data_IF_218504248418
#
_entry.id   IF_218504248418
#
_cell.length_a   1.000
_cell.length_b   1.000
_cell.length_c   1.000
_cell.angle_alpha   90.00
_cell.angle_beta   90.00
_cell.angle_gamma   90.00
#
_symmetry.space_group_name_H-M   'P 1'
#
loop_
_entity.id
_entity.type
_entity.pdbx_description
1 polymer ?
#
# COMPACT_ATOMS: atom_id res chain seq x y z
N UNK A 1 -40.58 -16.68 22.75
CA UNK A 1 -39.56 -15.84 23.81
C UNK A 1 -38.17 -16.40 22.61
N UNK A 2 -37.54 -15.11 21.88
CA UNK A 2 -35.91 -15.17 21.09
C UNK A 2 -35.43 -14.65 22.21
N UNK A 3 -34.31 -14.70 22.92
CA UNK A 3 -33.24 -14.05 23.41
C UNK A 3 -32.65 -13.18 22.20
N UNK A 4 -31.99 -13.30 21.51
CA UNK A 4 -31.17 -12.81 19.89
C UNK A 4 -32.42 -11.86 19.70
N UNK A 5 -32.81 -11.49 19.40
CA UNK A 5 -33.94 -11.18 18.23
C UNK A 5 -35.64 -9.99 19.16
N UNK A 6 -35.53 -10.89 20.27
CA UNK A 6 -36.87 -10.17 20.44
C UNK A 6 -36.76 -8.64 21.10
N UNK A 7 -37.73 -7.14 21.34
CA UNK A 7 -37.50 -6.33 21.56
C UNK A 7 -36.93 -6.08 23.56
N UNK A 8 -37.32 -6.88 23.93
CA UNK A 8 -37.30 -7.25 25.14
C UNK A 8 -35.69 -7.08 26.12
N UNK A 9 -35.04 -7.77 24.83
CA UNK A 9 -33.66 -8.01 24.71
C UNK A 9 -33.06 -7.48 24.14
N UNK A 10 -33.55 -6.53 23.66
CA UNK A 10 -32.47 -5.74 22.59
C UNK A 10 -31.11 -4.71 23.70
N UNK A 11 -31.02 -4.06 25.13
CA UNK A 11 -30.66 -3.77 25.67
C UNK A 11 -29.59 -4.41 26.47
N UNK A 12 -29.94 -5.94 26.45
CA UNK A 12 -28.80 -6.87 26.75
C UNK A 12 -28.33 -7.37 25.49
N UNK A 13 -28.82 -7.62 24.21
CA UNK A 13 -27.58 -7.80 23.02
C UNK A 13 -26.87 -6.32 23.09
N UNK A 14 -27.15 -5.36 22.92
CA UNK A 14 -26.20 -4.09 22.75
C UNK A 14 -25.14 -3.92 23.66
N UNK A 15 -25.71 -4.28 25.17
CA UNK A 15 -24.37 -4.70 25.96
C UNK A 15 -23.60 -5.78 25.92
N UNK A 16 -23.93 -7.11 25.60
CA UNK A 16 -23.18 -8.20 24.91
C UNK A 16 -22.86 -7.82 23.98
N UNK A 17 -22.69 -7.39 22.57
CA UNK A 17 -22.74 -7.12 21.59
C UNK A 17 -20.88 -5.83 21.81
N UNK A 18 -21.19 -5.52 22.49
CA UNK A 18 -20.23 -3.97 23.60
C UNK A 18 -19.54 -4.59 23.96
N UNK A 19 -19.73 -5.45 24.84
CA UNK A 19 -18.52 -6.52 25.71
C UNK A 19 -17.96 -7.61 24.88
N UNK A 20 -18.44 -8.19 24.30
CA UNK A 20 -17.76 -8.96 22.83
C UNK A 20 -16.58 -8.07 22.25
N UNK A 21 -17.17 -6.45 21.40
CA UNK A 21 -16.12 -6.04 21.04
C UNK A 21 -15.08 -5.77 21.49
N UNK A 22 -15.25 -5.39 23.33
CA UNK A 22 -14.40 -5.28 24.60
C UNK A 22 -13.08 -6.02 24.57
N UNK A 23 -13.73 -7.05 24.69
CA UNK A 23 -13.13 -8.84 25.36
C UNK A 23 -12.31 -9.10 23.60
N UNK A 24 -12.74 -8.78 22.86
CA UNK A 24 -11.75 -8.91 20.92
C UNK A 24 -11.13 -7.98 21.49
N UNK A 25 -10.85 -6.73 21.41
CA UNK A 25 -10.32 -5.72 21.70
C UNK A 25 -9.17 -6.11 22.97
N UNK A 26 -9.46 -6.61 23.97
CA UNK A 26 -8.30 -6.69 24.88
C UNK A 26 -7.38 -8.03 25.14
N UNK A 27 -8.27 -9.20 24.23
CA UNK A 27 -7.66 -10.49 23.76
C UNK A 27 -6.56 -10.44 22.45
N UNK A 28 -7.15 -9.91 21.22
CA UNK A 28 -6.51 -9.73 20.35
C UNK A 28 -5.61 -8.98 20.38
N UNK A 29 -3.89 -8.88 19.93
CA UNK A 29 -2.87 -8.00 19.36
C UNK A 29 -3.40 -7.35 18.33
N UNK A 30 -3.09 -5.89 18.32
CA UNK A 30 -3.51 -5.18 17.19
C UNK A 30 -2.88 -5.65 16.21
N UNK A 31 -4.13 -5.78 15.21
CA UNK A 31 -3.40 -6.67 13.46
C UNK A 31 -1.86 -6.07 13.00
N UNK A 32 -0.98 -6.72 13.10
CA UNK A 32 0.35 -6.33 12.19
C UNK A 32 0.20 -5.89 11.49
N UNK A 33 0.40 -5.15 10.49
CA UNK A 33 0.75 -4.41 9.37
C UNK A 33 1.85 -5.36 8.81
N UNK A 34 1.54 -5.87 7.43
CA UNK A 34 2.54 -6.25 6.66
C UNK A 34 3.15 -5.27 6.22
N UNK A 35 4.91 -5.77 6.36
CA UNK A 35 5.76 -5.01 5.49
C UNK A 35 5.45 -4.31 3.88
N UNK A 36 6.26 -3.53 3.55
CA UNK A 36 5.86 -3.18 2.22
C UNK A 36 7.57 -4.43 1.84
N UNK A 37 7.40 -4.73 0.38
CA UNK A 37 8.79 -5.65 -0.03
C UNK A 37 9.96 -4.95 -0.36
N UNK A 38 10.82 -5.31 0.24
CA UNK A 38 12.36 -4.78 0.18
C UNK A 38 12.48 -3.93 -1.05
N UNK A 39 13.15 -3.17 -1.86
CA UNK A 39 14.13 -2.65 -2.80
C UNK A 39 14.69 -3.75 -3.52
N UNK A 40 15.53 -4.60 -2.72
CA UNK A 40 16.49 -5.39 -3.14
C UNK A 40 15.34 -7.10 -3.85
N UNK A 41 14.18 -6.84 -3.52
CA UNK A 41 13.43 -8.08 -3.49
C UNK A 41 12.76 -7.84 -4.88
N UNK A 42 11.95 -6.20 -4.67
CA UNK A 42 11.48 -5.65 -5.88
C UNK A 42 12.71 -6.18 -7.32
N UNK A 43 13.83 -5.92 -7.26
CA UNK A 43 14.75 -6.31 -8.16
C UNK A 43 14.68 -8.42 -8.73
N UNK A 44 14.71 -8.42 -7.60
CA UNK A 44 15.07 -9.67 -7.47
C UNK A 44 13.41 -10.46 -8.84
N UNK A 45 12.60 -9.73 -7.95
CA UNK A 45 11.37 -9.99 -8.63
C UNK A 45 10.95 -9.62 -10.27
N UNK A 46 11.70 -8.54 -10.54
CA UNK A 46 11.91 -7.73 -12.10
C UNK A 46 12.85 -9.01 -12.47
N UNK A 47 13.77 -9.17 -12.03
CA UNK A 47 14.52 -10.80 -12.67
C UNK A 47 13.69 -11.99 -12.87
N UNK A 48 12.87 -12.37 -11.41
CA UNK A 48 12.20 -13.52 -12.07
C UNK A 48 10.86 -13.16 -13.31
N UNK A 49 10.45 -12.15 -13.06
CA UNK A 49 9.76 -11.58 -14.17
C UNK A 49 9.82 -11.74 -15.74
N UNK A 50 11.25 -11.49 -15.65
CA UNK A 50 11.98 -10.95 -17.16
C UNK A 50 12.40 -12.98 -17.59
N UNK A 51 12.62 -13.71 -16.40
CA UNK A 51 13.11 -15.23 -17.25
C UNK A 51 11.67 -16.36 -17.81
N UNK A 52 10.40 -14.73 -17.71
CA UNK A 52 9.23 -15.96 -18.39
C UNK A 52 9.11 -15.25 -19.77
N UNK A 53 9.82 -14.43 -20.31
CA UNK A 53 10.34 -14.03 -21.55
C UNK A 53 11.03 -14.82 -22.50
N UNK A 54 11.19 -14.94 -23.98
CA UNK A 54 12.04 -15.48 -24.90
C UNK A 54 13.04 -14.35 -25.34
N UNK A 55 14.06 -15.34 -26.04
CA UNK A 55 14.64 -14.12 -26.59
C UNK A 55 14.64 -12.87 -27.53
N UNK A 56 13.03 -13.09 -27.76
CA UNK A 56 12.85 -12.13 -28.93
C UNK A 56 11.67 -11.34 -27.37
N UNK A 57 12.08 -10.66 -26.26
CA UNK A 57 11.40 -10.28 -25.27
C UNK A 57 9.85 -10.40 -25.19
N UNK A 58 9.16 -11.97 -25.97
CA UNK A 58 7.84 -12.12 -25.78
C UNK A 58 7.66 -13.00 -24.84
N UNK A 59 6.40 -12.97 -24.02
CA UNK A 59 6.03 -14.18 -23.41
C UNK A 59 6.19 -15.67 -24.13
N UNK A 60 6.83 -16.69 -23.31
CA UNK A 60 6.68 -18.51 -23.37
C UNK A 60 6.44 -19.09 -22.18
N UNK A 61 6.06 -18.43 -20.54
CA UNK A 61 6.02 -19.14 -19.95
C UNK A 61 4.70 -18.40 -19.16
N UNK A 62 3.18 -19.55 -19.40
CA UNK A 62 2.06 -18.90 -19.28
C UNK A 62 1.58 -18.66 -17.56
N UNK A 63 2.51 -19.24 -16.79
CA UNK A 63 2.20 -19.11 -15.38
C UNK A 63 2.82 -18.04 -14.89
N UNK A 64 4.43 -17.88 -15.36
CA UNK A 64 5.08 -16.43 -14.96
C UNK A 64 4.07 -14.98 -15.89
N UNK A 65 3.70 -15.01 -16.92
CA UNK A 65 2.68 -14.37 -17.81
C UNK A 65 1.57 -13.55 -16.50
N UNK A 66 0.89 -14.86 -16.18
CA UNK A 66 -0.44 -15.00 -15.43
C UNK A 66 0.53 -14.08 -13.86
N UNK A 67 1.65 -14.70 -13.39
CA UNK A 67 1.96 -13.91 -11.89
C UNK A 67 2.48 -12.41 -12.21
N UNK A 68 2.50 -11.89 -13.58
CA UNK A 68 3.10 -10.53 -13.83
C UNK A 68 1.96 -9.89 -14.19
N UNK A 69 0.81 -10.62 -14.98
CA UNK A 69 -0.30 -9.91 -14.90
C UNK A 69 -0.81 -9.61 -13.50
N UNK A 70 -1.14 -10.53 -12.36
CA UNK A 70 -1.72 -10.66 -11.69
C UNK A 70 -1.17 -9.12 -10.40
N UNK A 71 0.26 -9.62 -10.43
CA UNK A 71 1.24 -8.19 -9.73
C UNK A 71 0.95 -6.96 -10.40
N UNK A 72 1.07 -6.88 -11.55
CA UNK A 72 0.74 -5.85 -12.33
C UNK A 72 -0.32 -4.67 -12.10
N UNK A 73 -1.19 -5.64 -11.94
CA UNK A 73 -2.77 -5.32 -11.41
C UNK A 73 -2.75 -4.80 -10.01
N UNK A 74 -2.43 -5.91 -9.12
CA UNK A 74 -2.43 -5.72 -7.56
C UNK A 74 -1.35 -4.12 -7.16
N UNK A 75 -0.50 -4.05 -8.25
CA UNK A 75 0.27 -2.97 -7.46
C UNK A 75 -0.40 -1.89 -8.09
N UNK A 76 -0.76 -1.89 -9.39
CA UNK A 76 -1.43 -0.16 -9.51
C UNK A 76 -2.21 -0.10 -9.14
N UNK A 77 -3.38 -0.67 -9.44
CA UNK A 77 -5.07 -0.63 -8.56
C UNK A 77 -4.85 -0.62 -6.83
N UNK A 78 -3.37 -1.13 -6.47
CA UNK A 78 -3.89 -1.26 -5.08
C UNK A 78 -4.98 -2.59 -4.40
N UNK A 79 -5.65 -3.18 -5.14
CA UNK A 79 -6.69 -3.63 -4.53
C UNK A 79 -6.89 -4.21 -3.04
N UNK A 80 -7.62 -4.66 -2.70
CA UNK A 80 -7.70 -5.42 -1.39
C UNK A 80 -7.43 -6.69 -1.72
N UNK A 81 -6.25 -7.55 -1.00
CA UNK A 81 -5.56 -8.55 -1.48
C UNK A 81 -6.37 -9.90 -1.70
N UNK A 82 -7.85 -10.23 -0.49
CA UNK A 82 -8.30 -11.37 -0.74
C UNK A 82 -9.66 -11.13 -1.57
N UNK A 83 -9.86 -9.97 -1.79
CA UNK A 83 -12.17 -9.44 -1.77
C UNK A 83 -11.81 -9.49 -3.46
N UNK A 84 -13.05 -9.44 -4.36
CA UNK A 84 -12.97 -9.56 -5.56
C UNK A 84 -11.99 -10.28 -6.79
N UNK A 85 -10.94 -10.21 -6.23
CA UNK A 85 -10.01 -10.63 -7.51
C UNK A 85 -10.57 -12.17 -8.02
N UNK A 86 -10.42 -13.13 -7.80
CA UNK A 86 -11.38 -14.42 -8.03
C UNK A 86 -12.62 -14.46 -9.04
N UNK A 87 -13.56 -12.80 -8.34
CA UNK A 87 -15.05 -12.49 -9.28
C UNK A 87 -14.54 -11.86 -10.57
N UNK A 88 -13.50 -11.19 -10.96
CA UNK A 88 -12.95 -10.46 -12.09
C UNK A 88 -13.16 -10.83 -13.43
N UNK A 89 -13.78 -10.65 -14.34
CA UNK A 89 -13.97 -11.05 -15.59
C UNK A 89 -12.73 -10.66 -16.45
N UNK A 90 -13.16 -11.16 -17.68
CA UNK A 90 -12.14 -10.45 -19.51
C UNK A 90 -12.59 -9.15 -19.60
N UNK A 91 -14.12 -8.42 -18.87
CA UNK A 91 -14.49 -7.12 -19.00
C UNK A 91 -14.44 -6.00 -18.30
N UNK A 92 -13.60 -6.94 -16.53
CA UNK A 92 -13.52 -5.62 -15.31
C UNK A 92 -12.32 -4.75 -15.58
N UNK A 93 -11.15 -4.92 -16.87
CA UNK A 93 -10.43 -4.07 -17.15
C UNK A 93 -10.54 -4.08 -18.72
N UNK A 94 -10.12 -2.67 -18.66
CA UNK A 94 -9.57 -2.31 -20.58
C UNK A 94 -8.78 -1.49 -20.85
N UNK A 95 -8.22 -1.28 -22.48
CA UNK A 95 -7.38 -0.37 -22.59
C UNK A 95 -7.43 0.47 -23.41
N UNK A 96 -6.94 1.45 -23.14
CA UNK A 96 -7.45 2.70 -23.51
C UNK A 96 -6.53 3.50 -24.20
N UNK A 97 -6.52 4.94 -24.66
CA UNK A 97 -5.50 5.58 -24.76
C UNK A 97 -5.74 7.08 -24.61
N UNK A 98 -4.28 7.58 -23.69
CA UNK A 98 -4.65 8.97 -23.35
C UNK A 98 -4.70 10.40 -24.20
N UNK A 99 -4.75 11.64 -24.41
CA UNK A 99 -4.63 12.69 -25.04
C UNK A 99 -3.59 12.45 -25.71
N UNK A 100 -2.19 12.17 -24.65
CA UNK A 100 -1.02 12.12 -25.56
C UNK A 100 -0.87 11.09 -26.72
N UNK A 101 -1.94 10.01 -26.74
CA UNK A 101 -1.40 8.71 -27.07
C UNK A 101 -0.94 7.59 -26.70
N UNK A 102 -0.30 7.25 -25.27
CA UNK A 102 -0.24 7.08 -24.15
C UNK A 102 -1.69 5.63 -23.94
N UNK A 103 -0.75 4.42 -23.97
CA UNK A 103 -1.69 3.45 -23.62
C UNK A 103 -1.64 3.12 -21.83
N UNK A 104 -2.79 2.79 -21.52
CA UNK A 104 -3.11 2.03 -20.60
C UNK A 104 -4.41 1.49 -20.13
N UNK A 105 -4.11 0.46 -19.44
CA UNK A 105 -4.76 0.33 -18.66
C UNK A 105 -5.77 0.57 -17.50
N UNK A 106 -7.27 0.40 -17.45
CA UNK A 106 -8.15 0.80 -16.38
C UNK A 106 -8.97 0.13 -16.05
N UNK A 107 -9.60 0.06 -14.85
CA UNK A 107 -11.11 -0.79 -14.23
C UNK A 107 -12.28 -0.29 -15.39
N UNK A 108 -13.09 -0.88 -15.62
CA UNK A 108 -14.23 -0.80 -16.26
C UNK A 108 -15.50 -1.17 -15.38
N UNK A 109 -15.34 -2.60 -14.83
CA UNK A 109 -16.36 -2.98 -13.96
C UNK A 109 -16.34 -2.05 -12.21
N UNK A 110 -17.38 -1.58 -11.87
CA UNK A 110 -17.00 -1.04 -10.42
C UNK A 110 -18.38 -2.61 -9.78
N UNK A 111 -16.73 -3.19 -9.35
CA UNK A 111 -17.08 -4.24 -8.33
C UNK A 111 -18.68 -3.69 -7.37
N UNK A 112 -19.77 -4.27 -6.70
CA UNK A 112 -20.38 -4.32 -5.68
C UNK A 112 -19.72 -4.05 -4.40
N UNK A 113 -19.24 -2.71 -3.87
CA UNK A 113 -18.04 -3.55 -2.97
C UNK A 113 -19.30 -4.13 -1.54
N UNK A 114 -19.13 -4.73 -0.40
CA UNK A 114 -19.65 -5.26 0.62
C UNK A 114 -19.10 -3.65 2.01
N UNK A 115 -20.38 -3.05 1.93
CA UNK A 115 -20.73 -2.64 2.95
C UNK A 115 -22.48 -2.40 3.43
N UNK A 116 -23.01 -3.13 2.27
CA UNK A 116 -24.11 -3.42 2.36
C UNK A 116 -24.80 -4.03 3.79
N UNK A 117 -24.72 -3.23 5.04
CA UNK A 117 -25.37 -3.56 5.79
C UNK A 117 -25.00 -2.00 7.12
N UNK A 118 -25.99 -1.28 6.59
CA UNK A 118 -26.23 -0.43 7.56
C UNK A 118 -25.24 0.79 7.55
N UNK A 119 -24.60 1.50 6.33
CA UNK A 119 -23.71 2.09 6.37
C UNK A 119 -23.47 3.32 5.03
N UNK A 120 -23.39 4.65 5.16
CA UNK A 120 -24.05 5.96 4.45
C UNK A 120 -23.32 5.26 2.65
N UNK A 121 -24.02 5.30 1.90
CA UNK A 121 -23.80 5.16 0.41
C UNK A 121 -22.49 5.53 0.18
N UNK A 122 -21.72 4.59 -0.17
CA UNK A 122 -20.23 5.38 -1.06
C UNK A 122 -20.29 6.12 -2.23
N UNK A 123 -20.54 7.40 -2.17
CA UNK A 123 -20.50 7.61 -3.44
C UNK A 123 -19.36 6.62 -4.31
N UNK A 124 -19.48 6.65 -5.15
CA UNK A 124 -19.53 5.37 -5.84
C UNK A 124 -17.95 6.74 -6.31
N UNK A 125 -16.92 6.26 -5.83
CA UNK A 125 -15.72 6.99 -6.28
C UNK A 125 -15.41 6.67 -7.35
N UNK A 126 -15.74 7.30 -9.09
CA UNK A 126 -15.64 6.34 -9.86
C UNK A 126 -14.24 6.02 -10.03
N UNK A 127 -13.66 4.74 -10.10
CA UNK A 127 -13.35 3.77 -10.20
C UNK A 127 -12.39 4.06 -11.46
N UNK A 128 -12.55 5.00 -12.18
CA UNK A 128 -12.25 5.36 -13.57
C UNK A 128 -11.05 6.32 -14.17
N UNK A 129 -10.18 6.36 -12.54
CA UNK A 129 -9.24 7.14 -12.71
C UNK A 129 -7.94 6.69 -12.34
N UNK A 130 -7.63 5.41 -12.21
CA UNK A 130 -6.63 4.73 -11.56
C UNK A 130 -6.12 4.31 -13.09
N UNK A 131 -4.67 4.34 -13.50
CA UNK A 131 -4.43 4.04 -14.71
C UNK A 131 -3.03 3.40 -14.44
N UNK A 132 -2.75 2.30 -15.16
CA UNK A 132 -1.90 1.45 -15.16
C UNK A 132 -0.95 1.47 -16.87
N UNK A 133 -0.30 2.65 -16.84
CA UNK A 133 0.66 3.26 -18.45
C UNK A 133 1.25 1.73 -18.91
N UNK A 134 1.76 2.01 -20.01
CA UNK A 134 2.59 1.53 -20.97
C UNK A 134 4.34 1.86 -20.64
N UNK A 135 5.16 0.69 -20.50
CA UNK A 135 6.29 1.29 -20.55
C UNK A 135 7.13 0.91 -21.40
N UNK A 136 8.54 1.56 -21.71
CA UNK A 136 9.86 1.02 -23.18
C UNK A 136 10.19 0.18 -22.78
N UNK A 137 10.30 -0.81 -21.74
CA UNK A 137 10.80 -2.18 -20.76
C UNK A 137 9.89 -3.39 -21.70
N UNK A 138 11.25 -4.88 -21.74
CA UNK A 138 10.34 -5.82 -21.99
C UNK A 138 9.04 -6.06 -21.23
N UNK A 139 9.45 -5.68 -19.60
CA UNK A 139 8.24 -5.86 -18.97
C UNK A 139 7.23 -4.83 -18.65
N UNK A 140 7.02 -4.66 -20.04
CA UNK A 140 5.32 -3.43 -20.28
C UNK A 140 4.28 -4.26 -19.69
N UNK A 141 3.60 -3.42 -18.66
CA UNK A 141 2.34 -3.90 -17.99
C UNK A 141 0.97 -4.19 -18.75
N UNK A 142 0.79 -2.90 -19.89
CA UNK A 142 -0.30 -2.96 -21.02
C UNK A 142 -0.19 -3.98 -22.00
N UNK A 143 1.04 -4.07 -22.59
CA UNK A 143 1.40 -4.99 -23.47
C UNK A 143 1.57 -6.40 -23.20
N UNK A 144 1.96 -7.13 -21.86
CA UNK A 144 1.70 -7.81 -21.63
C UNK A 144 0.16 -8.60 -21.13
N UNK A 145 -0.23 -7.55 -20.37
CA UNK A 145 -2.08 -7.64 -20.30
C UNK A 145 -2.76 -7.64 -21.44
N UNK A 146 -2.58 -6.81 -22.92
CA UNK A 146 -3.02 -7.43 -23.56
C UNK A 146 -2.55 -8.55 -24.92
N UNK A 147 -1.69 -9.20 -24.14
CA UNK A 147 -0.85 -10.42 -24.85
C UNK A 147 -1.60 -11.61 -23.51
N UNK A 148 -1.82 -11.25 -22.41
CA UNK A 148 -2.46 -12.09 -21.17
C UNK A 148 -4.03 -12.37 -22.32
N UNK A 149 -4.92 -11.39 -22.13
CA UNK A 149 -6.40 -11.35 -22.38
C UNK A 149 -6.29 -12.44 -23.77
N UNK A 150 -5.04 -11.88 -24.91
CA UNK A 150 -5.32 -13.03 -26.13
C UNK A 150 -5.19 -14.01 -25.91
N UNK A 151 -5.11 -15.09 -25.32
CA UNK A 151 -4.05 -16.39 -24.75
C UNK A 151 -5.17 -16.70 -23.71
N UNK A 152 -6.32 -15.87 -22.69
CA UNK A 152 -7.12 -16.66 -22.48
C UNK A 152 -8.32 -17.53 -23.00
N UNK A 153 -8.84 -18.33 -22.40
CA UNK A 153 -9.66 -19.28 -23.61
C UNK A 153 -11.35 -18.15 -23.18
N UNK A 154 -11.70 -18.41 -24.47
CA UNK A 154 -13.26 -17.54 -24.82
C UNK A 154 -14.16 -17.99 -23.70
N UNK A 155 -14.35 -19.40 -23.70
CA UNK A 155 -15.75 -19.97 -22.78
C UNK A 155 -15.60 -19.69 -20.92
N UNK A 156 -14.72 -19.24 -20.79
CA UNK A 156 -14.04 -18.95 -19.68
C UNK A 156 -14.46 -17.38 -19.29
N UNK A 157 -15.40 -17.23 -18.64
CA UNK A 157 -15.14 -15.00 -18.60
C UNK A 157 -14.74 -15.21 -17.23
N UNK A 158 -13.73 -15.74 -16.19
CA UNK A 158 -12.80 -15.05 -15.46
C UNK A 158 -11.32 -14.75 -15.82
N UNK A 159 -11.20 -13.80 -15.48
CA UNK A 159 -9.65 -12.84 -15.57
C UNK A 159 -8.56 -13.99 -15.40
N UNK A 160 -8.54 -14.44 -14.50
CA UNK A 160 -7.90 -15.06 -13.98
C UNK A 160 -7.79 -16.74 -14.25
N UNK A 161 -7.61 -17.20 -15.12
CA UNK A 161 -7.81 -18.55 -15.43
C UNK A 161 -6.43 -19.75 -15.54
N UNK A 162 -6.48 -20.93 -15.03
CA UNK A 162 -5.64 -21.78 -14.51
C UNK A 162 -4.50 -22.11 -15.59
N UNK A 163 -3.42 -21.79 -15.50
CA UNK A 163 -1.93 -22.31 -16.39
C UNK A 163 -2.56 -23.79 -16.80
N UNK A 164 -2.34 -23.72 -18.59
CA UNK A 164 -1.90 -25.18 -19.10
C UNK A 164 -0.62 -26.17 -18.82
N UNK A 165 -0.37 -26.97 -17.85
CA UNK A 165 0.61 -27.50 -17.51
C UNK A 165 0.99 -28.40 -18.17
N UNK A 166 0.68 -28.78 -19.39
CA UNK A 166 0.93 -29.29 -20.46
C UNK A 166 1.23 -28.53 -22.06
N UNK A 167 1.53 -27.02 -21.41
CA UNK A 167 1.60 -25.74 -22.53
C UNK A 167 2.61 -26.53 -23.55
N UNK A 168 2.20 -26.77 -24.17
CA UNK A 168 3.16 -26.45 -25.42
C UNK A 168 3.22 -25.02 -26.46
N UNK A 169 4.22 -24.44 -26.77
CA UNK A 169 4.16 -22.96 -27.44
C UNK A 169 3.46 -23.54 -28.97
N UNK A 170 3.50 -24.75 -29.63
CA UNK A 170 3.48 -24.70 -31.03
C UNK A 170 1.20 -25.00 -30.84
N UNK A 171 1.12 -25.71 -29.81
CA UNK A 171 -0.39 -26.09 -29.16
C UNK A 171 -0.92 -24.63 -29.08
N UNK A 172 -0.34 -23.68 -28.89
CA UNK A 172 -1.17 -22.03 -28.58
C UNK A 172 -2.23 -21.82 -27.74
N UNK A 173 -2.28 -22.81 -26.31
CA UNK A 173 -3.02 -23.37 -25.41
C UNK A 173 -2.14 -22.59 -24.36
N UNK A 174 -2.57 -22.08 -23.93
CA UNK A 174 -2.26 -21.44 -22.75
C UNK A 174 -2.59 -21.68 -21.23
N UNK A 175 -3.82 -21.49 -21.26
CA UNK A 175 -4.42 -21.66 -20.38
C UNK A 175 -5.70 -22.38 -20.09
N UNK A 176 -6.50 -23.36 -19.01
CA UNK A 176 -7.30 -24.59 -19.22
C UNK A 176 -8.62 -23.44 -19.39
N UNK A 177 -9.57 -24.07 -19.60
CA UNK A 177 -11.36 -23.15 -19.77
C UNK A 177 -11.54 -23.50 -18.35
N UNK A 178 -11.06 -22.72 -17.19
CA UNK A 178 -11.28 -23.09 -15.86
C UNK A 178 -10.68 -21.76 -15.35
N UNK A 179 -11.48 -21.22 -14.17
CA UNK A 179 -10.95 -19.83 -13.09
C UNK A 179 -9.66 -20.82 -12.28
N UNK A 180 -8.76 -19.98 -12.14
CA UNK A 180 -7.58 -19.74 -10.98
C UNK A 180 -8.35 -19.99 -9.16
N UNK A 181 -8.09 -21.00 -9.07
CA UNK A 181 -8.67 -21.11 -7.76
C UNK A 181 -7.78 -20.08 -6.38
N UNK A 182 -9.59 -19.75 -5.58
CA UNK A 182 -9.35 -18.79 -4.79
C UNK A 182 -8.18 -18.17 -3.65
N UNK A 183 -7.83 -19.94 -3.42
CA UNK A 183 -6.44 -20.26 -2.59
C UNK A 183 -5.17 -20.03 -3.27
N UNK A 184 -5.54 -20.25 -4.55
CA UNK A 184 -4.30 -20.02 -5.03
C UNK A 184 -3.98 -18.38 -5.43
N UNK A 185 -5.23 -17.93 -6.17
CA UNK A 185 -4.99 -16.49 -5.92
C UNK A 185 -4.49 -15.76 -4.29
N UNK A 186 -4.82 -15.94 -3.29
CA UNK A 186 -4.73 -15.93 -2.03
C UNK A 186 -3.36 -16.09 -1.90
N UNK A 187 -2.60 -17.08 -2.32
CA UNK A 187 -1.21 -17.44 -2.23
C UNK A 187 0.02 -17.14 -3.64
N UNK A 188 -0.74 -16.08 -4.68
CA UNK A 188 -0.16 -16.26 -5.36
C UNK A 188 1.10 -15.26 -4.87
N UNK A 189 1.33 -14.29 -4.38
CA UNK A 189 2.37 -13.73 -3.94
C UNK A 189 3.80 -14.34 -2.90
N UNK A 190 2.69 -15.02 -1.73
CA UNK A 190 4.24 -16.44 -1.49
C UNK A 190 4.45 -17.06 -2.27
N UNK A 191 3.93 -17.86 -3.16
CA UNK A 191 4.21 -18.65 -4.25
C UNK A 191 5.31 -18.21 -5.26
N UNK A 192 5.18 -16.59 -5.57
CA UNK A 192 6.23 -16.08 -6.29
C UNK A 192 7.35 -15.79 -5.05
N UNK A 193 7.31 -15.57 -3.91
CA UNK A 193 7.71 -15.17 -2.85
C UNK A 193 9.36 -16.23 -3.05
N UNK A 194 8.83 -17.54 -2.83
CA UNK A 194 9.25 -19.21 -2.34
C UNK A 194 10.12 -18.77 -4.07
N UNK A 195 9.21 -19.08 -5.36
CA UNK A 195 9.79 -19.13 -6.75
C UNK A 195 11.24 -17.94 -6.91
N UNK A 196 11.04 -16.78 -6.44
CA UNK A 196 11.96 -15.36 -6.92
C UNK A 196 13.18 -15.67 -5.69
N UNK A 197 13.19 -17.05 -4.32
CA UNK A 197 13.99 -16.48 -3.61
C UNK A 197 13.84 -15.12 -3.18
N UNK A 198 12.79 -14.86 -2.42
CA UNK A 198 12.98 -12.88 -1.75
C UNK A 198 13.25 -13.58 -0.59
N UNK A 199 13.87 -12.71 -0.24
CA UNK A 199 14.42 -12.69 1.57
C UNK A 199 13.07 -12.55 2.81
N UNK A 200 12.20 -12.66 2.38
CA UNK A 200 10.86 -13.29 2.99
C UNK A 200 9.70 -13.59 2.40
N UNK A 201 8.62 -14.29 3.00
CA UNK A 201 7.53 -14.83 2.53
C UNK A 201 6.72 -13.68 2.44
N UNK A 202 6.36 -13.08 1.14
CA UNK A 202 5.24 -11.70 1.57
C UNK A 202 4.21 -12.02 1.08
N UNK A 203 3.05 -11.93 1.12
CA UNK A 203 1.55 -12.12 0.74
C UNK A 203 1.20 -10.81 0.44
N UNK A 204 -0.24 -11.42 -0.67
CA UNK A 204 -1.05 -10.21 -1.17
C UNK A 204 -0.83 -9.21 -0.62
N UNK A 205 -0.98 -8.75 0.74
CA UNK A 205 -0.92 -7.79 1.41
C UNK A 205 0.18 -6.69 1.51
N UNK A 206 1.37 -7.64 1.23
CA UNK A 206 2.61 -6.55 0.94
C UNK A 206 2.74 -5.92 -0.34
N UNK A 207 1.84 -6.39 -1.31
CA UNK A 207 2.06 -5.54 -2.73
C UNK A 207 1.06 -4.44 -2.39
N UNK A 208 0.07 -4.59 -1.75
CA UNK A 208 -0.58 -3.18 -1.50
C UNK A 208 0.26 -2.11 -0.53
N UNK A 209 0.42 -3.27 0.63
CA UNK A 209 1.68 -1.59 1.46
C UNK A 209 3.28 -1.24 0.68
N UNK A 210 3.32 -2.59 -0.43
CA UNK A 210 4.11 -1.74 -1.62
C UNK A 210 3.74 -0.71 -2.27
N UNK A 211 2.71 -0.52 -3.01
CA UNK A 211 2.12 0.50 -3.71
C UNK A 211 2.35 1.63 -2.92
N UNK A 212 1.76 1.66 -1.47
CA UNK A 212 1.35 2.73 -0.71
C UNK A 212 2.28 3.35 -0.24
N UNK A 213 3.85 2.56 -0.12
CA UNK A 213 4.99 3.62 0.39
C UNK A 213 5.55 3.57 -0.76
N UNK A 214 5.60 3.04 -2.40
CA UNK A 214 6.25 3.35 -2.91
C UNK A 214 5.53 5.04 -3.63
N UNK A 215 4.32 5.31 -3.74
CA UNK A 215 3.52 6.43 -3.85
C UNK A 215 4.35 7.63 -2.90
N UNK A 216 4.28 7.56 -2.01
CA UNK A 216 4.15 8.00 -0.77
C UNK A 216 5.98 8.36 -0.86
N UNK A 217 6.52 7.38 -0.58
CA UNK A 217 8.13 7.89 -0.89
C UNK A 217 8.56 9.06 -2.28
N UNK A 218 7.68 8.56 -3.03
CA UNK A 218 7.45 9.68 -4.32
C UNK A 218 6.63 10.95 -4.01
N UNK A 219 6.81 11.38 -3.01
CA UNK A 219 5.72 12.92 -2.95
C UNK A 219 4.36 12.89 -3.12
N UNK A 220 3.65 11.54 -3.41
CA UNK A 220 1.97 11.77 -4.14
C UNK A 220 1.22 11.97 -2.78
N UNK A 221 0.47 12.70 -2.78
CA UNK A 221 -0.25 13.10 -1.74
C UNK A 221 -1.05 11.94 -0.91
N UNK A 222 -1.40 12.05 0.66
CA UNK A 222 -1.97 10.88 1.36
C UNK A 222 -3.40 10.66 0.67
N UNK A 223 -4.04 11.87 0.28
CA UNK A 223 -5.08 11.70 -0.31
C UNK A 223 -5.66 11.23 -1.47
N UNK A 224 -4.35 11.30 -2.40
CA UNK A 224 -4.67 10.71 -3.74
C UNK A 224 -4.05 9.19 -3.57
N UNK A 225 -3.44 8.57 -2.61
CA UNK A 225 -2.54 7.53 -2.12
C UNK A 225 -4.08 6.67 -1.72
N UNK A 226 -4.69 7.39 -0.61
CA UNK A 226 -6.11 7.32 -0.24
C UNK A 226 -6.93 6.26 -1.80
N UNK A 227 -7.21 7.36 -2.54
CA UNK A 227 -7.73 7.37 -3.61
C UNK A 227 -7.54 5.83 -4.16
N UNK A 228 -6.58 6.10 -4.67
CA UNK A 228 -5.95 4.82 -5.36
C UNK A 228 -5.92 3.15 -4.58
N UNK A 229 -5.55 3.68 -3.78
CA UNK A 229 -5.77 2.19 -2.97
C UNK A 229 -7.28 2.30 -2.04
N UNK A 230 -7.97 2.91 -2.42
CA UNK A 230 -9.26 2.61 -1.74
C UNK A 230 -9.77 2.35 -0.10
N UNK A 231 -8.49 3.19 0.12
CA UNK A 231 -8.78 3.40 1.88
C UNK A 231 -9.91 4.74 2.06
N UNK A 232 -9.98 4.69 2.95
CA UNK A 232 -11.50 5.52 3.66
C UNK A 232 -10.81 6.87 4.48
N UNK A 233 -9.84 6.84 4.98
CA UNK A 233 -9.08 7.47 6.24
C UNK A 233 -7.63 7.50 5.68
N UNK A 234 -7.04 8.37 5.97
CA UNK A 234 -5.79 8.71 5.65
C UNK A 234 -4.68 8.36 7.22
N UNK A 235 -5.85 7.98 7.87
CA UNK A 235 -4.96 7.20 9.48
C UNK A 235 -4.29 6.35 9.45
N UNK A 236 -5.46 5.09 8.06
CA UNK A 236 -4.92 3.51 8.01
C UNK A 236 -3.69 3.89 7.22
N UNK A 237 -3.46 4.77 6.79
CA UNK A 237 -1.97 4.75 5.62
C UNK A 237 -0.61 4.89 7.01
N UNK A 238 -1.17 5.61 8.09
CA UNK A 238 0.15 6.29 9.29
C UNK A 238 1.14 5.10 9.53
N UNK A 239 0.77 3.83 9.25
CA UNK A 239 2.16 2.89 9.32
C UNK A 239 3.38 2.29 8.04
N UNK A 240 2.24 2.82 7.04
CA UNK A 240 3.12 3.02 5.90
C UNK A 240 4.00 4.08 5.28
N UNK A 241 3.70 5.42 6.08
CA UNK A 241 3.99 6.08 5.44
C UNK A 241 4.22 7.30 7.10
N UNK A 242 5.38 6.51 7.73
CA UNK A 242 5.45 7.38 9.00
C UNK A 242 6.92 7.76 8.92
N UNK A 243 7.67 7.43 7.96
CA UNK A 243 8.87 7.59 7.74
C UNK A 243 9.38 8.54 6.71
N UNK A 244 9.44 9.64 6.66
CA UNK A 244 9.91 10.97 5.49
C UNK A 244 11.19 10.48 5.12
N UNK A 245 11.49 10.45 3.96
CA UNK A 245 12.63 9.95 3.48
C UNK A 245 13.51 10.81 3.25
N UNK A 246 15.09 10.70 3.33
CA UNK A 246 15.92 11.98 2.95
C UNK A 246 16.19 12.49 1.95
N UNK A 247 15.87 11.68 0.59
CA UNK A 247 15.54 12.66 -0.33
C UNK A 247 13.89 13.25 -0.18
N UNK A 248 12.86 12.84 0.54
CA UNK A 248 11.54 13.96 0.50
C UNK A 248 12.52 15.06 1.32
N UNK A 249 13.19 14.96 2.44
CA UNK A 249 13.31 16.17 3.05
C UNK A 249 14.47 16.92 2.59
N UNK A 250 15.37 16.24 1.10
CA UNK A 250 15.81 17.00 0.48
C UNK A 250 15.17 18.27 -0.55
N UNK A 251 13.98 17.20 -1.28
CA UNK A 251 13.02 18.34 -2.01
C UNK A 251 12.60 19.35 -1.18
N UNK A 252 11.65 19.20 0.26
CA UNK A 252 11.51 19.82 0.89
C UNK A 252 12.49 21.05 0.98
N UNK A 253 13.48 21.09 1.68
CA UNK A 253 14.89 21.85 2.00
C UNK A 253 15.21 22.55 0.63
N UNK A 254 15.12 22.35 -0.74
CA UNK A 254 15.03 22.99 -1.95
C UNK A 254 13.81 23.66 -2.36
N UNK A 255 12.65 23.05 -2.03
CA UNK A 255 11.86 24.35 -2.63
C UNK A 255 12.01 25.72 -1.43
N UNK A 256 11.93 24.97 -0.44
CA UNK A 256 12.39 26.75 0.40
C UNK A 256 13.41 27.46 0.21
N UNK A 257 14.71 26.90 0.05
CA UNK A 257 15.57 27.77 -0.63
C UNK A 257 15.23 27.99 -2.13
N UNK A 258 14.92 28.14 -2.81
CA UNK A 258 13.88 28.51 -3.95
C UNK A 258 13.06 29.83 -3.66
N UNK A 259 12.25 28.91 -2.84
CA UNK A 259 10.94 30.39 -2.70
C UNK A 259 11.85 31.75 -1.48
N UNK A 260 13.26 31.31 -1.06
CA UNK A 260 13.91 32.22 -0.17
C UNK A 260 15.08 33.08 -1.23
N UNK A 261 15.88 32.11 -2.10
CA UNK A 261 17.32 33.21 -2.43
C UNK A 261 16.24 33.13 -4.45
N UNK A 262 15.26 32.47 -5.26
CA UNK A 262 15.12 32.65 -5.98
C UNK A 262 16.08 31.64 -7.10
N UNK A 263 15.42 31.46 -8.05
CA UNK A 263 16.25 30.34 -8.48
C UNK A 263 17.88 30.62 -9.17
N UNK A 264 18.76 29.74 -8.48
CA UNK A 264 20.00 29.95 -8.98
C UNK A 264 20.03 29.67 -10.71
N UNK A 265 20.71 30.38 -11.44
CA UNK A 265 21.10 30.22 -12.83
C UNK A 265 21.29 28.89 -13.25
N UNK A 266 20.52 28.25 -14.05
CA UNK A 266 20.72 26.99 -14.44
C UNK A 266 22.04 27.01 -15.24
N UNK A 267 23.33 26.06 -14.67
CA UNK A 267 24.35 25.84 -15.54
C UNK A 267 23.85 25.31 -16.79
N UNK A 268 23.86 25.66 -17.80
CA UNK A 268 23.71 24.71 -18.72
C UNK A 268 24.85 24.81 -19.26
N UNK A 269 25.73 22.86 -19.15
CA UNK A 269 27.07 22.76 -19.73
C UNK A 269 26.95 21.21 -20.36
N UNK A 270 26.47 21.39 -22.04
CA UNK A 270 26.92 20.15 -22.45
C UNK A 270 27.59 21.29 -23.75
N UNK A 271 28.85 21.05 -23.79
CA UNK A 271 29.62 21.01 -25.11
C UNK A 271 30.16 22.56 -25.50
N UNK A 272 31.58 23.14 -25.63
CA UNK A 272 32.02 23.41 -26.66
C UNK A 272 33.62 23.90 -25.85
N UNK A 273 34.64 22.61 -26.38
CA UNK A 273 36.30 22.53 -26.93
C UNK A 273 36.29 24.13 -26.96
N UNK A 274 37.44 24.72 -26.08
CA UNK A 274 39.12 24.79 -26.63
C UNK A 274 40.27 24.89 -25.62
N UNK A 275 41.27 24.48 -26.18
CA UNK A 275 42.34 24.40 -25.17
C UNK A 275 43.12 25.61 -25.71
N UNK A 276 43.68 26.69 -24.71
CA UNK A 276 44.68 27.15 -25.45
C UNK A 276 45.45 27.72 -24.24
N UNK A 277 47.06 28.12 -24.02
CA UNK A 277 47.69 28.71 -22.60
C UNK A 277 47.71 29.88 -22.77
N UNK A 278 47.96 30.26 -21.97
CA UNK A 278 49.23 31.64 -21.55
C UNK A 278 49.78 31.76 -20.06
N UNK A 279 50.94 31.90 -19.98
CA UNK A 279 51.33 32.18 -18.52
C UNK A 279 50.87 33.82 -18.35
N UNK A 280 51.14 34.10 -16.29
CA UNK A 280 51.30 35.21 -16.10
C UNK A 280 51.00 35.43 -14.12
N UNK A 281 52.97 35.79 -14.10
CA UNK A 281 52.49 35.63 -12.61
C UNK A 281 52.88 37.36 -11.89
N UNK A 282 51.97 36.99 -10.72
CA UNK A 282 52.24 37.86 -9.72
C UNK A 282 51.89 38.99 -9.15
N UNK A 283 51.92 39.28 -7.93
CA UNK A 283 51.69 40.51 -7.18
C UNK A 283 50.47 40.73 -6.52
N UNK A 284 49.63 40.78 -5.22
CA UNK A 284 48.95 41.01 -4.18
C UNK A 284 48.47 42.47 -4.02
N UNK A 285 47.82 42.96 -3.80
CA UNK A 285 47.16 44.31 -2.97
C UNK A 285 45.34 43.81 -2.00
N UNK A 286 45.44 44.45 -0.77
CA UNK A 286 44.35 44.18 0.09
C UNK A 286 42.84 45.23 -0.18
N UNK A 287 41.97 44.62 -0.09
CA UNK A 287 40.61 45.70 -0.11
C UNK A 287 39.18 44.46 0.17
N UNK A 288 39.49 44.27 1.68
CA UNK A 288 37.78 45.24 1.89
C UNK A 288 36.59 45.01 1.24
N UNK A 289 35.85 44.26 1.99
CA UNK A 289 34.40 44.08 2.22
C UNK A 289 33.77 43.92 3.66
N UNK A 290 33.87 44.84 5.00
CA UNK A 290 32.87 44.25 5.80
C UNK A 290 32.02 45.54 5.58
N UNK A 291 30.71 45.28 5.47
CA UNK A 291 29.40 46.02 5.61
C UNK A 291 27.84 45.81 5.03
N UNK A 292 28.28 44.14 5.41
CA UNK A 292 26.69 43.78 5.64
C UNK A 292 26.19 42.45 6.65
N UNK A 293 27.40 42.38 7.09
CA UNK A 293 26.96 41.10 8.28
C UNK A 293 26.09 42.16 9.56
N UNK A 294 26.68 42.98 9.83
CA UNK A 294 26.36 44.01 11.23
C UNK A 294 24.64 44.13 11.11
N UNK A 295 23.84 45.01 9.84
CA UNK A 295 22.51 45.05 9.74
C UNK A 295 21.57 44.15 9.78
N UNK A 296 21.87 42.72 9.58
CA UNK A 296 20.52 41.67 9.85
C UNK A 296 20.73 41.02 11.31
N UNK A 297 21.83 41.39 12.05
CA UNK A 297 21.64 40.61 13.02
C UNK A 297 20.74 41.66 14.52
N UNK A 298 20.95 42.93 13.99
CA UNK A 298 20.34 43.87 14.90
C UNK A 298 18.62 43.68 14.66
N UNK A 299 18.13 43.36 13.25
CA UNK A 299 16.93 42.93 13.13
C UNK A 299 15.84 41.75 13.83
N UNK A 300 17.12 40.44 14.16
CA UNK A 300 16.69 39.38 14.94
C UNK A 300 16.77 39.41 15.95
N UNK A 301 17.25 40.74 16.91
CA UNK A 301 16.35 40.65 18.33
C UNK A 301 15.32 41.85 18.70
N UNK A 302 15.01 42.39 17.79
CA UNK A 302 13.60 43.42 18.14
C UNK A 302 12.32 42.68 17.74
N UNK A 303 12.18 41.44 16.98
CA UNK A 303 11.05 40.29 16.77
C UNK A 303 11.08 39.88 17.93
N UNK A 304 12.14 39.90 18.76
CA UNK A 304 11.79 38.30 20.18
C UNK A 304 10.87 39.20 21.38
N UNK A 305 9.77 39.61 21.55
CA UNK A 305 9.04 40.24 22.47
C UNK A 305 8.01 38.91 22.74
N UNK A 306 8.31 38.76 24.01
CA UNK A 306 7.56 37.80 24.85
C UNK A 306 6.69 37.66 24.83
N UNK A 307 5.42 36.98 24.18
CA UNK A 307 3.66 37.26 24.39
C UNK A 307 3.34 36.31 25.75
N UNK A 308 3.11 37.27 26.32
CA UNK A 308 2.28 36.60 28.04
C UNK A 308 0.56 36.63 27.75
N UNK A 309 0.87 35.29 28.08
CA UNK A 309 -1.06 34.67 28.20
C UNK A 309 -1.11 33.87 27.18
N UNK A 310 -0.78 33.00 26.93
CA UNK A 310 -1.35 31.51 26.88
C UNK A 310 -1.34 30.43 27.31
N UNK A 311 -1.01 30.55 28.37
CA UNK A 311 -0.97 29.03 29.58
C UNK A 311 -2.43 28.34 29.52
N UNK A 312 -3.31 27.80 28.85
CA UNK A 312 -4.01 26.77 28.69
C UNK A 312 -3.30 25.51 29.59
N UNK A 313 -3.87 25.47 30.60
CA UNK A 313 -3.83 24.71 32.22
C UNK A 313 -4.91 23.98 31.60
N UNK A 314 -4.58 22.52 30.90
CA UNK A 314 -5.39 20.84 31.44
C UNK A 314 -5.24 20.42 32.90
N UNK A 315 -6.23 21.02 33.40
CA UNK A 315 -6.61 20.38 34.67
C UNK A 315 -7.27 18.99 34.50
N UNK A 316 -6.62 17.74 34.67
CA UNK A 316 -6.75 16.72 34.56
C UNK A 316 -7.57 16.72 36.10
N UNK A 317 -8.67 16.58 36.03
CA UNK A 317 -9.44 15.86 37.28
C UNK A 317 -9.55 14.84 37.46
N UNK A 318 -8.53 14.56 38.55
CA UNK A 318 -8.47 13.65 39.29
C UNK A 318 -9.45 12.78 39.98
N UNK A 319 -9.97 11.56 39.82
CA UNK A 319 -11.26 11.09 40.22
C UNK A 319 -10.75 10.30 41.12
N UNK A 320 -10.94 10.46 42.66
CA UNK A 320 -10.68 9.58 43.46
C UNK A 320 -11.14 9.05 43.70
N UNK A 321 -11.39 7.14 43.24
CA UNK A 321 -11.97 5.81 44.48
C UNK A 321 -11.47 5.71 45.58
N UNK A 322 -12.59 6.11 46.01
CA UNK A 322 -13.03 5.49 47.46
C UNK A 322 -13.14 3.95 47.74
N UNK A 323 -12.00 3.62 48.06
CA UNK A 323 -11.69 2.15 48.42
C UNK A 323 -12.67 1.53 50.17
N UNK A 324 -13.93 1.68 49.86
CA UNK A 324 -14.37 1.05 51.31
C UNK A 324 -13.84 -0.07 51.95
N UNK A 325 -13.48 -0.03 53.10
CA UNK A 325 -13.07 -1.19 53.66
C UNK A 325 -13.80 -1.54 54.52
N UNK A 326 -13.68 -3.17 54.48
CA UNK A 326 -15.04 -3.71 54.78
C UNK A 326 -14.53 -5.25 54.70
N UNK A 327 -14.47 -5.97 56.19
CA UNK A 327 -13.15 -6.68 56.33
C UNK A 327 -12.70 -7.81 55.93
N UNK A 328 -11.28 -8.63 56.09
CA UNK A 328 -10.40 -9.54 56.04
C UNK A 328 -11.13 -10.77 57.12
N UNK A 329 -11.27 -12.00 56.75
CA UNK A 329 -9.92 -13.21 56.91
C UNK A 329 -10.81 -14.44 56.77
N UNK A 330 -9.66 -15.82 56.93
CA UNK A 330 -9.21 -16.71 55.74
C UNK A 330 -9.70 -17.89 55.97
N UNK A 331 -9.10 -18.35 54.36
CA UNK A 331 -9.21 -19.98 55.11
C UNK A 331 -8.08 -20.46 53.45
N UNK A 332 -6.95 -21.36 53.80
CA UNK A 332 -5.46 -21.43 53.09
C UNK A 332 -6.06 -23.18 52.41
N UNK A 333 -5.25 -23.13 51.42
CA UNK A 333 -5.04 -24.50 51.38
C UNK A 333 -4.94 -25.12 49.79
N UNK A 334 -4.09 -25.08 48.90
CA UNK A 334 -3.46 -26.18 48.03
C UNK A 334 -3.87 -26.80 46.75
N UNK A 335 -3.84 -26.77 45.97
CA UNK A 335 -3.28 -28.29 45.06
C UNK A 335 -4.70 -28.80 44.02
N UNK A 336 -5.19 -28.88 42.84
CA UNK A 336 -5.04 -29.66 41.89
C UNK A 336 -5.00 -29.36 40.33
N UNK A 337 -3.99 -30.41 39.73
CA UNK A 337 -3.69 -30.18 38.71
C UNK A 337 -4.97 -29.91 37.38
N UNK A 338 -4.66 -29.71 36.46
CA UNK A 338 -5.46 -28.95 34.84
C UNK A 338 -5.77 -30.20 34.67
N UNK A 339 -7.32 -30.37 34.62
CA UNK A 339 -8.12 -31.15 33.53
C UNK A 339 -8.06 -30.91 32.14
N UNK A 340 -8.10 -31.34 31.34
CA UNK A 340 -8.28 -31.55 29.52
C UNK A 340 -9.64 -31.02 29.61
N UNK A 341 -9.83 -30.05 28.73
CA UNK A 341 -10.75 -29.82 27.91
C UNK A 341 -11.36 -30.51 26.63
N UNK A 342 -11.72 -31.19 26.92
CA UNK A 342 -12.66 -31.78 25.43
C UNK A 342 -13.17 -31.14 24.49
N UNK A 343 -12.84 -31.32 23.16
CA UNK A 343 -13.32 -30.50 21.76
C UNK A 343 -14.81 -30.95 21.67
N UNK A 344 -15.79 -30.22 21.53
CA UNK A 344 -17.15 -30.35 21.64
C UNK A 344 -17.18 -30.16 19.88
N UNK A 345 -17.27 -30.89 19.34
CA UNK A 345 -18.11 -31.42 17.28
C UNK A 345 -19.52 -31.21 18.02
N UNK A 346 -20.31 -30.30 16.99
CA UNK A 346 -21.55 -30.48 17.14
C UNK A 346 -22.02 -30.31 15.09
N UNK A 347 -22.47 -31.77 15.51
CA UNK A 347 -22.82 -32.16 13.73
C UNK A 347 -24.50 -31.51 14.06
N UNK A 348 -25.24 -30.95 12.95
CA UNK A 348 -26.46 -30.52 13.05
C UNK A 348 -27.01 -31.39 12.05
N UNK A 349 -27.53 -32.78 11.54
CA UNK A 349 -28.70 -33.34 10.87
C UNK A 349 -29.86 -33.24 11.19
N UNK A 350 -30.79 -33.01 10.16
CA UNK A 350 -32.30 -33.69 10.36
C UNK A 350 -33.17 -32.58 10.81
N UNK A 351 -34.17 -31.84 10.74
CA UNK A 351 -35.39 -32.61 9.61
C UNK A 351 -35.78 -31.63 8.60
#
# INVERSE_FOLDING_TARGET
MNIMQDSEFLSANKMFEAKCKLYTKEMNPKPTHKSSIAAGDMLKLRGYFSEGLDSNNSWADPERLLQFVWFSLCFHFGRRGREGWRELSKLSFGIKTDDSGARYVTEIQTEQTKNYQGGSKQKDQAYSDVRMYENSTPLDPVGSFEFYISRLRPSCQALFQTPDHHFKKAKSRWFRNEPLGKYTIAKLMENISSKAELSERYTNHCIRASTITALYQRGVDAKQICAITKHKDERSLSHYISQTTSEQKRQCSRFLQEAFYGHPPTQTSQDSRSSTHSEGENTGRTGEVTSVSQTLQNHFLSLAQPYPNCTQHIQIGTMNVYHGAGPSQPTDHSDCKPVKRRRIIIESDSD
#
